data_IF_340428933192
#
_entry.id   IF_340428933192
#
_cell.length_a   1.000
_cell.length_b   1.000
_cell.length_c   1.000
_cell.angle_alpha   90.00
_cell.angle_beta   90.00
_cell.angle_gamma   90.00
#
_symmetry.space_group_name_H-M   'P 1'
#
loop_
_entity.id
_entity.type
_entity.pdbx_description
1 polymer ?
#
# COMPACT_ATOMS: atom_id res chain seq x y z
N UNK A 1 17.64 7.72 -4.59
CA UNK A 1 16.36 8.40 -3.49
C UNK A 1 16.66 7.03 -2.33
N UNK A 2 16.77 6.03 -2.10
CA UNK A 2 16.50 5.07 -0.94
C UNK A 2 17.44 3.80 -1.24
N UNK A 3 17.75 3.17 -0.21
CA UNK A 3 18.78 1.87 0.21
C UNK A 3 17.30 1.35 1.01
N UNK A 4 16.70 0.10 0.43
CA UNK A 4 15.70 -0.74 0.84
C UNK A 4 16.68 -2.27 1.20
N UNK A 5 16.47 -2.51 2.44
CA UNK A 5 16.80 -4.05 2.49
C UNK A 5 15.87 -5.16 2.18
N UNK A 6 16.39 -5.81 1.42
CA UNK A 6 15.01 -7.01 1.01
C UNK A 6 14.54 -7.92 2.35
N UNK A 7 13.72 -8.54 2.01
CA UNK A 7 13.00 -9.29 3.15
C UNK A 7 13.79 -10.73 3.86
N UNK A 8 14.75 -10.49 3.40
CA UNK A 8 15.86 -12.10 3.37
C UNK A 8 14.99 -13.60 3.54
N UNK A 9 14.18 -13.46 3.13
CA UNK A 9 13.75 -15.14 2.75
C UNK A 9 14.55 -15.81 2.04
N UNK A 10 15.71 -15.95 1.61
CA UNK A 10 16.63 -17.00 0.98
C UNK A 10 17.76 -16.82 1.82
N UNK A 11 17.59 -15.71 2.60
CA UNK A 11 19.14 -15.46 3.36
C UNK A 11 19.54 -14.18 3.52
N UNK A 12 20.58 -13.86 4.16
CA UNK A 12 20.89 -12.96 4.48
C UNK A 12 20.03 -11.02 3.81
N UNK A 13 19.82 -10.04 4.00
CA UNK A 13 19.20 -9.18 3.81
C UNK A 13 19.97 -8.75 2.71
N UNK A 14 19.27 -7.63 1.53
CA UNK A 14 20.63 -7.33 0.94
C UNK A 14 19.74 -5.45 0.87
N UNK A 15 20.83 -4.72 0.33
CA UNK A 15 20.08 -3.30 0.03
C UNK A 15 20.03 -2.88 -0.97
N UNK A 16 18.95 -2.50 -1.37
CA UNK A 16 18.66 -2.39 -2.92
C UNK A 16 19.01 -0.64 -2.52
N UNK A 17 19.55 -0.52 -4.07
CA UNK A 17 20.13 0.77 -4.05
C UNK A 17 18.73 1.31 -5.52
N UNK A 18 17.89 2.35 -4.83
CA UNK A 18 17.12 3.07 -5.79
C UNK A 18 16.68 4.56 -6.18
N UNK A 19 17.17 4.19 -7.50
CA UNK A 19 17.43 5.63 -7.69
C UNK A 19 15.62 6.52 -7.88
N UNK A 20 16.20 7.81 -7.85
CA UNK A 20 14.99 8.44 -8.35
C UNK A 20 13.88 8.22 -9.50
N UNK A 21 14.31 8.18 -10.38
CA UNK A 21 13.73 7.24 -11.73
C UNK A 21 12.81 5.80 -11.05
N UNK A 22 13.03 5.49 -11.07
CA UNK A 22 13.22 3.52 -10.05
C UNK A 22 11.48 3.94 -9.21
N UNK A 23 11.63 5.11 -8.65
CA UNK A 23 10.28 5.36 -8.27
C UNK A 23 9.33 5.93 -8.64
N UNK A 24 9.32 6.74 -9.03
CA UNK A 24 9.01 8.05 -9.94
C UNK A 24 8.03 7.57 -11.14
N UNK A 25 9.21 6.29 -12.33
CA UNK A 25 8.67 5.81 -13.18
C UNK A 25 7.96 4.62 -12.66
N UNK A 26 7.83 3.91 -11.49
CA UNK A 26 6.85 2.80 -11.17
C UNK A 26 5.38 3.57 -10.72
N UNK A 27 5.50 4.39 -10.17
CA UNK A 27 4.27 5.41 -9.42
C UNK A 27 3.12 5.84 -10.51
N UNK A 28 4.21 6.68 -11.37
CA UNK A 28 3.64 7.18 -12.49
C UNK A 28 2.55 5.83 -13.34
N UNK A 29 3.65 4.78 -13.52
CA UNK A 29 2.62 3.45 -14.65
C UNK A 29 1.58 3.27 -13.84
N UNK A 30 1.78 3.00 -12.32
CA UNK A 30 0.42 2.33 -11.29
C UNK A 30 -0.36 3.18 -11.40
N UNK A 31 -0.55 4.82 -11.74
CA UNK A 31 -1.50 5.62 -11.33
C UNK A 31 -2.24 5.52 -12.66
N UNK A 32 -1.76 5.18 -13.98
CA UNK A 32 -2.18 5.39 -14.83
C UNK A 32 -2.88 3.63 -15.07
N UNK A 33 -2.14 2.49 -14.73
CA UNK A 33 -2.66 1.09 -15.29
C UNK A 33 -4.05 1.12 -14.04
N UNK A 34 -3.61 1.63 -12.85
CA UNK A 34 -4.63 1.26 -11.51
C UNK A 34 -5.94 2.36 -11.80
N UNK A 35 -5.54 3.50 -12.84
CA UNK A 35 -6.71 4.50 -12.96
C UNK A 35 -6.60 5.54 -11.39
N UNK A 36 -6.21 5.44 -10.44
CA UNK A 36 -6.13 6.17 -9.43
C UNK A 36 -6.09 7.59 -9.73
N UNK A 37 -7.11 8.41 -9.15
CA UNK A 37 -7.40 9.67 -9.34
C UNK A 37 -7.34 11.06 -8.26
N UNK A 38 -7.60 11.87 -8.27
CA UNK A 38 -7.48 13.09 -6.75
C UNK A 38 -8.42 12.60 -6.22
N UNK A 39 -9.41 12.09 -7.00
CA UNK A 39 -10.93 11.46 -5.66
C UNK A 39 -10.42 10.24 -4.57
N UNK A 40 -9.68 9.53 -4.99
CA UNK A 40 -9.35 8.28 -4.84
C UNK A 40 -9.09 8.58 -2.64
N UNK A 41 -8.99 7.40 -2.03
CA UNK A 41 -9.08 6.97 -0.67
C UNK A 41 -8.74 5.99 -0.62
N UNK A 42 -7.36 5.69 -0.52
CA UNK A 42 -6.56 4.60 -0.13
C UNK A 42 -6.57 3.97 1.77
N UNK A 43 -6.87 3.26 1.73
CA UNK A 43 -6.92 2.85 3.17
C UNK A 43 -5.62 1.88 3.39
N UNK A 44 -4.29 2.53 4.06
CA UNK A 44 -3.06 2.38 4.27
C UNK A 44 -2.77 1.31 5.76
N UNK A 45 -2.70 0.13 5.63
CA UNK A 45 -2.30 -0.48 6.98
C UNK A 45 -1.26 -1.55 6.66
N UNK A 46 -0.25 -1.58 5.71
CA UNK A 46 1.27 -1.47 5.46
C UNK A 46 2.20 -1.30 6.14
N UNK A 47 3.21 -2.06 6.34
CA UNK A 47 3.99 -1.33 7.19
C UNK A 47 4.86 -0.44 6.00
N UNK A 48 5.37 0.55 6.28
CA UNK A 48 6.42 1.58 5.94
C UNK A 48 7.52 1.10 5.52
N UNK A 49 8.15 0.21 6.10
CA UNK A 49 9.65 -0.29 5.76
C UNK A 49 9.70 -1.32 4.71
N UNK A 50 8.58 -2.26 3.76
CA UNK A 50 8.35 -2.56 2.81
C UNK A 50 8.03 -1.97 1.55
N UNK A 51 8.21 -2.34 0.54
CA UNK A 51 8.36 -1.43 -0.73
C UNK A 51 6.66 -1.46 -1.09
N UNK A 52 6.08 -2.24 -0.71
CA UNK A 52 4.94 -1.89 -0.64
C UNK A 52 3.92 -0.76 -0.02
N UNK A 53 4.29 -1.03 1.47
CA UNK A 53 3.12 -0.08 1.64
C UNK A 53 4.68 1.18 1.98
N UNK A 54 5.72 1.02 1.52
CA UNK A 54 6.43 2.24 1.58
C UNK A 54 6.40 3.40 -0.30
N UNK A 55 6.03 2.61 -0.78
CA UNK A 55 6.28 3.06 -2.15
C UNK A 55 5.76 2.63 -3.52
N UNK A 56 5.18 1.53 -2.87
CA UNK A 56 3.64 1.53 -4.15
C UNK A 56 2.06 2.37 -3.38
N UNK A 57 2.59 2.14 -1.94
CA UNK A 57 1.01 2.63 -1.68
C UNK A 57 1.28 4.55 -1.44
N UNK A 58 2.05 4.75 -0.74
CA UNK A 58 2.40 6.09 -0.89
C UNK A 58 2.62 7.01 -2.30
N UNK A 59 3.78 6.41 -2.89
CA UNK A 59 3.94 7.43 -4.32
C UNK A 59 2.72 6.87 -4.93
N UNK A 60 1.83 6.10 -5.04
CA UNK A 60 1.09 6.31 -6.05
C UNK A 60 -0.07 7.40 -5.23
N UNK A 61 -0.11 7.31 -4.41
CA UNK A 61 -1.64 8.49 -3.68
C UNK A 61 -0.63 9.60 -4.04
N UNK A 62 -0.11 10.30 -3.12
CA UNK A 62 1.07 11.22 -3.74
C UNK A 62 1.15 11.84 -5.07
N UNK A 63 1.52 11.19 -5.92
CA UNK A 63 1.29 11.54 -7.53
C UNK A 63 0.14 11.54 -8.48
N UNK A 64 -0.90 10.77 -7.67
CA UNK A 64 -2.41 10.63 -7.78
C UNK A 64 -3.14 12.03 -7.80
N UNK A 65 -2.52 12.88 -6.51
CA UNK A 65 -2.84 13.61 -5.89
C UNK A 65 -4.30 13.31 -4.78
N UNK A 66 -3.88 12.22 -4.36
CA UNK A 66 -5.39 11.33 -3.96
C UNK A 66 -4.66 11.27 -2.26
N UNK A 67 -5.46 10.80 -1.35
CA UNK A 67 -5.56 10.89 0.00
C UNK A 67 -5.59 9.29 0.75
N UNK A 68 -5.36 9.05 1.82
CA UNK A 68 -5.21 7.60 2.52
C UNK A 68 -5.83 8.00 3.90
N UNK A 69 -6.38 6.64 4.44
CA UNK A 69 -6.38 6.77 5.61
C UNK A 69 -5.93 6.07 6.29
N UNK A 70 -4.69 6.53 6.54
CA UNK A 70 -3.42 6.10 7.60
C UNK A 70 -3.65 5.41 9.04
N UNK A 71 -3.53 3.69 8.97
CA UNK A 71 -3.31 3.01 9.71
C UNK A 71 -2.31 2.46 10.23
N UNK A 72 -1.67 2.57 11.91
CA UNK A 72 -0.89 1.86 12.55
C UNK A 72 -0.79 0.74 12.01
N UNK A 73 -1.62 -0.29 11.67
CA UNK A 73 -1.70 -2.01 11.74
C UNK A 73 -3.16 -2.19 10.99
N UNK A 74 -2.90 -3.01 10.91
CA UNK A 74 -4.14 -3.76 10.07
C UNK A 74 -4.74 -4.36 11.22
N UNK A 75 -6.21 -4.35 10.97
CA UNK A 75 -7.31 -4.18 11.74
C UNK A 75 -8.19 -4.54 11.20
N UNK A 76 -9.13 -5.70 10.73
CA UNK A 76 -9.79 -6.39 10.13
C UNK A 76 -11.23 -5.40 10.81
N UNK A 77 -11.36 -5.32 11.79
CA UNK A 77 -13.00 -5.01 12.38
C UNK A 77 -12.66 -3.00 11.69
N UNK A 78 -11.70 -2.57 12.18
CA UNK A 78 -10.94 -1.33 11.56
C UNK A 78 -11.01 -1.20 10.41
N UNK A 79 -10.38 -1.78 9.49
CA UNK A 79 -10.80 -1.91 7.51
C UNK A 79 -12.27 -1.68 7.35
N UNK A 80 -12.69 -2.69 8.12
CA UNK A 80 -14.21 -2.63 7.58
C UNK A 80 -14.90 -1.34 7.62
N UNK A 81 -14.71 -0.59 8.86
CA UNK A 81 -15.46 0.47 9.43
C UNK A 81 -14.91 1.61 8.59
N UNK A 82 -13.59 1.39 7.90
CA UNK A 82 -13.43 2.41 6.71
C UNK A 82 -14.04 2.58 5.36
N UNK A 83 -14.54 1.23 5.16
CA UNK A 83 -14.67 0.73 3.83
C UNK A 83 -15.29 2.23 3.21
N UNK A 84 -16.57 2.22 4.28
CA UNK A 84 -17.90 3.73 3.27
C UNK A 84 -17.15 4.81 2.93
N UNK A 85 -16.00 4.69 3.11
CA UNK A 85 -15.26 6.53 3.03
C UNK A 85 -13.90 6.17 2.29
N UNK A 86 -13.54 5.05 1.68
CA UNK A 86 -12.31 4.52 1.14
C UNK A 86 -13.04 3.82 -0.79
N UNK A 87 -11.70 4.19 -1.59
CA UNK A 87 -12.20 3.62 -2.16
C UNK A 87 -11.11 2.39 -3.18
N UNK A 88 -10.28 2.10 -2.47
CA UNK A 88 -9.19 1.42 -2.38
C UNK A 88 -8.40 0.86 -1.27
N UNK A 89 -8.27 -0.36 -1.21
CA UNK A 89 -7.55 -1.09 -0.36
C UNK A 89 -5.95 -1.69 -0.78
N UNK A 90 -5.03 -1.47 -0.56
CA UNK A 90 -3.73 -2.54 -0.97
C UNK A 90 -3.42 -3.58 0.09
N UNK A 91 -3.70 -4.96 0.37
CA UNK A 91 -3.63 -5.41 1.07
C UNK A 91 -2.35 -6.82 0.10
N UNK A 92 -1.89 -7.75 1.46
CA UNK A 92 -1.38 -9.16 1.27
C UNK A 92 -2.53 -9.92 1.44
N UNK A 93 -2.17 -11.44 1.31
CA UNK A 93 -3.03 -12.30 1.05
C UNK A 93 -3.72 -12.71 2.40
N UNK A 94 -3.10 -12.45 3.75
CA UNK A 94 -3.73 -12.77 4.73
C UNK A 94 -4.18 -11.65 5.22
N UNK A 95 -4.13 -10.17 4.25
CA UNK A 95 -5.16 -9.06 4.82
C UNK A 95 -6.71 -9.95 4.72
N UNK A 96 -6.64 -10.48 3.48
CA UNK A 96 -8.15 -10.87 2.31
C UNK A 96 -8.62 -11.89 3.43
N UNK A 97 -7.51 -12.77 3.98
CA UNK A 97 -8.16 -14.10 4.52
C UNK A 97 -8.90 -13.91 6.00
N UNK A 98 -8.08 -12.75 6.52
CA UNK A 98 -8.61 -12.54 7.51
C UNK A 98 -9.77 -11.19 7.15
N UNK A 99 -9.98 -10.72 6.67
CA UNK A 99 -11.28 -10.21 6.52
C UNK A 99 -12.46 -11.00 5.60
N UNK A 100 -12.32 -11.91 5.08
CA UNK A 100 -13.52 -12.40 4.49
C UNK A 100 -13.99 -13.73 5.93
N UNK A 101 -13.26 -13.37 7.38
CA UNK A 101 -13.78 -13.84 8.57
C UNK A 101 -14.26 -12.73 10.09
N UNK A 102 -14.20 -11.49 9.10
CA UNK A 102 -14.57 -10.47 9.70
C UNK A 102 -16.51 -10.37 9.63
N UNK A 103 -17.03 -10.39 10.37
CA UNK A 103 -18.50 -9.64 10.55
C UNK A 103 -18.67 -8.20 10.22
N UNK A 104 -19.64 -8.23 9.18
CA UNK A 104 -19.91 -6.38 9.09
C UNK A 104 -19.43 -6.56 7.36
N UNK A 105 -18.80 -7.40 6.52
CA UNK A 105 -17.99 -7.53 5.76
C UNK A 105 -18.95 -8.28 4.60
N UNK A 106 -19.93 -9.61 5.10
CA UNK A 106 -20.55 -10.36 4.41
C UNK A 106 -22.01 -9.39 4.80
#
# INVERSE_FOLDING_TARGET
AAILYTSGTTGRSKGAMLSHENLASNARVLVDQWRFTAADVLIHALPIFHTHGLFVATNVILMAGASMLFETRFDPARIVSLLPRATALMGVPTFYVRLLQQDGLN
#
